data_IF_268913757004
#
_entry.id   IF_268913757004
#
_cell.length_a   1.000
_cell.length_b   1.000
_cell.length_c   1.000
_cell.angle_alpha   90.00
_cell.angle_beta   90.00
_cell.angle_gamma   90.00
#
_symmetry.space_group_name_H-M   'P 1'
#
loop_
_entity.id
_entity.type
_entity.pdbx_description
1 polymer ?
#
# COMPACT_ATOMS: atom_id res chain seq x y z
N UNK A 1 -10.75 7.60 2.81
CA UNK A 1 -10.32 5.69 2.60
C UNK A 1 -10.61 6.01 1.43
N UNK A 2 -9.44 4.76 0.60
CA UNK A 2 -9.79 4.19 -0.35
C UNK A 2 -9.80 3.01 -0.43
N UNK A 3 -10.62 2.31 -1.51
CA UNK A 3 -10.76 0.83 -1.51
C UNK A 3 -10.57 0.37 -2.77
N UNK A 4 -10.47 -0.99 -3.59
CA UNK A 4 -9.96 -1.39 -4.77
C UNK A 4 -11.52 -2.05 -5.02
N UNK A 5 -12.47 -1.97 -4.08
CA UNK A 5 -14.17 -2.50 -4.81
C UNK A 5 -14.24 -3.31 -5.25
N UNK A 6 -13.75 -4.17 -6.29
CA UNK A 6 -13.12 -5.24 -6.98
C UNK A 6 -12.86 -5.78 -7.83
N UNK A 7 -12.40 -7.13 -7.87
CA UNK A 7 -11.03 -7.59 -8.34
C UNK A 7 -11.36 -8.67 -9.43
N UNK A 8 -11.65 -8.52 -10.56
CA UNK A 8 -11.95 -9.76 -11.54
C UNK A 8 -13.27 -10.42 -11.39
N UNK A 9 -14.20 -9.29 -11.37
CA UNK A 9 -15.46 -9.57 -11.30
C UNK A 9 -16.20 -9.01 -12.30
N UNK A 10 -17.96 -9.58 -12.27
CA UNK A 10 -18.47 -8.02 -13.21
C UNK A 10 -18.60 -6.94 -13.65
N UNK A 11 -18.55 -6.34 -12.55
CA UNK A 11 -18.02 -5.04 -12.47
C UNK A 11 -16.72 -4.62 -12.94
N UNK A 12 -15.35 -5.13 -12.87
CA UNK A 12 -14.20 -4.94 -12.68
C UNK A 12 -13.29 -6.47 -13.14
N UNK A 13 -12.94 -5.94 -14.52
CA UNK A 13 -12.32 -7.74 -15.10
C UNK A 13 -10.95 -7.33 -14.68
N UNK A 14 -10.40 -6.37 -14.69
CA UNK A 14 -8.64 -6.18 -13.88
C UNK A 14 -8.65 -6.12 -12.50
N UNK A 15 -7.73 -5.64 -11.72
CA UNK A 15 -7.58 -5.57 -10.52
C UNK A 15 -6.19 -7.03 -10.09
N UNK A 16 -5.33 -6.97 -9.00
CA UNK A 16 -4.41 -7.83 -8.00
C UNK A 16 -4.77 -7.66 -6.71
N UNK A 17 -5.59 -6.73 -6.21
CA UNK A 17 -5.81 -6.56 -4.84
C UNK A 17 -4.54 -5.45 -4.26
N UNK A 18 -3.58 -4.86 -5.32
CA UNK A 18 -3.04 -4.12 -4.51
C UNK A 18 -2.79 -2.55 -4.38
N UNK A 19 -3.03 -2.51 -3.05
CA UNK A 19 -3.67 -0.90 -2.93
C UNK A 19 -2.84 0.25 -3.20
N UNK A 20 -1.47 0.12 -3.86
CA UNK A 20 -0.80 1.07 -4.20
C UNK A 20 -0.81 1.65 -5.97
N UNK A 21 -1.77 0.30 -6.53
CA UNK A 21 -2.63 0.93 -7.80
C UNK A 21 -3.83 1.28 -7.57
N UNK A 22 -4.51 1.18 -6.51
CA UNK A 22 -5.70 2.32 -6.05
C UNK A 22 -4.86 3.70 -5.43
N UNK A 23 -3.70 3.57 -4.89
CA UNK A 23 -3.73 5.35 -4.15
C UNK A 23 -2.90 6.09 -5.83
N UNK A 24 -2.27 5.08 -6.53
CA UNK A 24 -1.85 5.67 -7.58
C UNK A 24 -2.91 6.07 -8.76
N UNK A 25 -3.92 5.19 -8.91
CA UNK A 25 -4.83 5.71 -9.62
C UNK A 25 -5.95 7.25 -8.84
N UNK A 26 -5.71 7.09 -7.53
CA UNK A 26 -6.27 8.40 -6.86
C UNK A 26 -5.52 9.61 -7.24
N UNK A 27 -4.44 9.88 -7.17
CA UNK A 27 -3.51 10.55 -7.48
C UNK A 27 -3.87 11.16 -9.11
N UNK A 28 -3.88 10.68 -10.06
CA UNK A 28 -4.09 11.10 -11.33
C UNK A 28 -5.49 11.32 -11.37
N UNK A 29 -6.56 10.64 -11.21
CA UNK A 29 -7.86 11.19 -11.06
C UNK A 29 -8.44 12.52 -9.83
N UNK A 30 -7.57 12.54 -8.81
CA UNK A 30 -8.51 13.48 -8.04
C UNK A 30 -7.33 14.33 -7.80
N UNK A 31 -6.33 14.32 -9.22
CA UNK A 31 -5.45 15.73 -9.41
C UNK A 31 -4.91 15.84 -8.35
N UNK A 32 -4.43 15.09 -7.49
CA UNK A 32 -3.39 14.82 -6.31
C UNK A 32 -1.89 14.90 -6.51
N UNK A 33 -1.51 15.93 -7.23
CA UNK A 33 0.05 15.49 -7.48
C UNK A 33 1.06 15.96 -7.10
N UNK A 34 0.56 17.04 -5.94
CA UNK A 34 1.50 17.66 -5.11
C UNK A 34 1.94 16.49 -3.92
N UNK A 35 3.29 16.63 -3.02
CA UNK A 35 3.95 16.44 -2.27
C UNK A 35 3.15 14.93 -1.30
N UNK A 36 2.30 16.79 -0.65
CA UNK A 36 1.20 16.81 0.83
C UNK A 36 0.01 15.59 -0.09
N UNK A 37 -0.60 15.75 -1.13
CA UNK A 37 -1.42 14.95 -1.62
C UNK A 37 -0.71 13.92 -1.70
N UNK A 38 0.29 13.16 -2.61
CA UNK A 38 0.61 11.78 -2.32
C UNK A 38 0.51 11.28 -1.18
N UNK A 39 1.41 11.95 0.04
CA UNK A 39 1.29 11.71 0.97
C UNK A 39 -0.18 11.21 1.55
N UNK A 40 -1.18 11.91 1.91
CA UNK A 40 -3.01 11.91 1.59
C UNK A 40 -2.99 10.88 1.05
N UNK A 41 -2.47 10.40 -0.44
CA UNK A 41 -3.05 9.01 -0.78
C UNK A 41 -2.23 7.89 -0.39
N UNK A 42 -1.33 8.23 0.28
CA UNK A 42 -0.53 7.03 1.31
C UNK A 42 -1.70 6.80 2.03
N UNK A 43 -1.68 7.50 3.16
CA UNK A 43 -2.55 7.68 4.25
C UNK A 43 -4.18 6.89 4.07
N UNK A 44 -4.69 7.14 3.23
CA UNK A 44 -5.93 6.54 2.33
C UNK A 44 -6.10 5.55 2.20
N UNK A 45 -4.93 5.05 1.99
CA UNK A 45 -4.46 3.49 1.71
C UNK A 45 -4.47 2.34 2.76
N UNK A 46 -4.01 3.20 4.09
CA UNK A 46 -3.28 2.55 5.47
C UNK A 46 -4.13 3.50 7.23
N UNK A 47 -3.99 4.44 7.11
CA UNK A 47 -4.61 5.33 8.39
C UNK A 47 -5.77 5.48 8.30
N UNK A 48 -6.27 5.77 7.40
CA UNK A 48 -7.36 6.36 7.10
C UNK A 48 -8.58 5.28 6.38
N UNK A 49 -7.64 3.90 6.19
CA UNK A 49 -8.64 2.99 5.71
C UNK A 49 -8.82 2.33 7.13
N UNK A 50 -7.85 2.17 8.52
CA UNK A 50 -7.63 1.92 9.14
C UNK A 50 -9.34 3.01 10.50
N UNK A 51 -9.06 3.94 10.05
CA UNK A 51 -9.79 4.91 10.81
C UNK A 51 -11.59 4.59 10.24
N UNK A 52 -11.54 4.02 9.42
CA UNK A 52 -12.80 3.77 8.43
C UNK A 52 -13.37 2.42 9.32
N UNK A 53 -12.49 1.49 9.95
CA UNK A 53 -13.04 0.40 10.17
C UNK A 53 -13.14 0.14 11.79
N UNK A 54 -12.69 1.50 12.22
CA UNK A 54 -12.46 1.79 13.70
C UNK A 54 -11.38 0.80 14.63
N UNK A 55 -10.30 0.92 13.80
CA UNK A 55 -9.00 -0.64 14.72
C UNK A 55 -7.84 0.85 14.71
N UNK A 56 -8.20 2.08 14.82
CA UNK A 56 -6.82 2.99 15.04
C UNK A 56 -6.68 2.42 16.67
N UNK A 57 -7.01 2.27 17.90
CA UNK A 57 -6.17 1.54 18.99
C UNK A 57 -5.43 0.50 18.66
N UNK A 58 -5.78 -0.76 17.58
CA UNK A 58 -4.96 -1.92 17.06
C UNK A 58 -4.03 -1.70 15.88
N UNK A 59 -4.20 -0.65 15.73
CA UNK A 59 -3.31 -0.43 14.16
C UNK A 59 -2.56 0.87 14.26
N UNK A 60 -1.24 0.36 13.23
CA UNK A 60 0.02 1.55 13.06
C UNK A 60 1.13 1.22 14.35
N UNK A 61 2.09 1.63 13.85
CA UNK A 61 3.82 1.24 14.21
C UNK A 61 3.92 2.08 15.15
N UNK A 62 3.38 1.48 16.52
CA UNK A 62 3.30 1.99 18.02
C UNK A 62 3.83 0.78 18.96
N UNK A 63 4.45 1.25 19.74
CA UNK A 63 4.69 -0.16 21.13
C UNK A 63 3.49 -0.17 22.25
N UNK A 64 3.27 -1.43 22.45
CA UNK A 64 2.19 -1.78 22.85
C UNK A 64 1.00 -1.89 20.96
N UNK A 65 1.32 -2.16 20.18
CA UNK A 65 0.02 -2.11 19.19
C UNK A 65 0.66 -3.49 18.78
N UNK A 66 -0.31 -4.36 18.10
CA UNK A 66 0.32 -5.86 17.20
C UNK A 66 0.79 -5.46 16.52
N UNK A 67 2.19 -6.69 16.31
CA UNK A 67 3.18 -6.54 15.44
C UNK A 67 2.64 -7.04 14.54
N UNK A 68 1.46 -6.35 13.36
CA UNK A 68 0.84 -6.19 12.01
C UNK A 68 1.78 -5.29 11.25
N UNK A 69 2.67 -5.79 10.43
CA UNK A 69 3.51 -4.64 9.31
C UNK A 69 4.06 -5.39 8.27
N UNK A 70 4.00 -4.43 7.23
CA UNK A 70 4.57 -4.84 5.74
C UNK A 70 5.92 -3.70 5.78
N UNK A 71 6.68 -4.13 4.65
CA UNK A 71 8.27 -3.76 4.70
C UNK A 71 8.13 -3.64 3.17
N UNK A 72 7.79 -2.47 2.80
CA UNK A 72 8.31 -1.85 0.85
C UNK A 72 9.36 -1.64 0.34
N UNK A 73 9.64 -2.12 -0.44
CA UNK A 73 10.74 -1.88 -1.33
C UNK A 73 10.56 -0.59 -1.49
N UNK A 74 11.06 0.21 -0.78
CA UNK A 74 11.04 1.89 -0.98
C UNK A 74 11.23 2.64 -0.09
N UNK A 75 11.93 4.41 -0.40
CA UNK A 75 12.45 4.87 0.59
C UNK A 75 12.10 6.06 1.30
N UNK A 76 9.98 6.42 0.25
CA UNK A 76 9.56 7.09 1.02
C UNK A 76 8.00 6.58 0.32
N UNK A 77 6.96 7.36 0.87
CA UNK A 77 5.55 7.02 0.88
C UNK A 77 5.20 7.63 -0.77
N UNK A 78 5.97 8.66 -1.10
CA UNK A 78 6.03 9.04 -3.07
C UNK A 78 7.02 8.20 -3.97
N UNK A 79 8.17 7.59 -3.18
CA UNK A 79 8.97 6.30 -4.17
C UNK A 79 7.89 5.03 -4.35
N UNK A 80 7.47 4.84 -2.74
CA UNK A 80 6.16 3.40 -2.82
C UNK A 80 4.92 3.80 -4.08
N UNK A 81 4.10 5.10 -3.71
CA UNK A 81 2.97 4.56 -4.85
C UNK A 81 3.66 4.93 -6.22
N UNK A 82 5.08 6.11 -6.58
CA UNK A 82 5.41 6.06 -7.97
C UNK A 82 5.98 4.84 -8.74
N UNK A 83 5.85 3.87 -7.68
CA UNK A 83 6.86 2.45 -8.23
C UNK A 83 5.61 0.94 -8.66
N UNK A 84 4.97 1.51 -7.66
CA UNK A 84 4.02 0.53 -7.28
C UNK A 84 4.76 -0.66 -6.55
N UNK A 85 5.69 -0.17 -5.49
CA UNK A 85 7.01 -0.73 -4.72
C UNK A 85 6.04 -2.02 -4.27
N UNK A 86 7.34 -2.82 -4.49
CA UNK A 86 7.63 -4.18 -3.97
C UNK A 86 7.13 -4.74 -2.71
N UNK A 87 6.38 -5.67 -2.02
CA UNK A 87 6.45 -5.97 -0.46
C UNK A 87 7.06 -7.03 -0.35
N UNK A 88 8.18 -6.28 0.47
CA UNK A 88 9.49 -7.20 0.78
C UNK A 88 8.97 -8.20 1.40
N UNK A 89 8.42 -8.16 3.07
CA UNK A 89 7.31 -8.68 3.65
C UNK A 89 6.31 -8.53 4.23
N UNK A 90 5.59 -9.29 4.77
CA UNK A 90 4.40 -9.29 5.28
C UNK A 90 4.68 -9.68 6.32
N UNK A 91 4.14 -9.29 7.57
CA UNK A 91 4.68 -9.74 9.13
C UNK A 91 3.15 -9.76 9.61
N UNK A 92 2.69 -10.96 10.41
CA UNK A 92 0.99 -10.35 11.50
C UNK A 92 1.53 -11.00 12.55
N UNK A 93 0.87 -10.56 13.58
CA UNK A 93 1.21 -11.01 14.69
C UNK A 93 2.53 -11.33 15.40
N UNK A 94 3.65 -10.66 14.71
CA UNK A 94 4.73 -10.89 15.02
C UNK A 94 5.45 -12.37 14.03
N UNK A 95 5.15 -12.78 13.57
CA UNK A 95 5.38 -13.82 12.41
C UNK A 95 5.14 -13.36 10.94
N UNK A 96 6.38 -13.62 10.92
CA UNK A 96 6.52 -13.50 9.01
C UNK A 96 5.81 -14.43 8.43
N UNK A 97 4.95 -13.87 6.89
CA UNK A 97 3.62 -14.61 6.32
C UNK A 97 3.91 -15.38 5.46
N UNK A 98 4.67 -13.85 4.80
CA UNK A 98 5.07 -14.10 3.41
C UNK A 98 6.34 -12.89 3.45
N UNK A 99 7.09 -13.82 2.07
CA UNK A 99 8.18 -12.49 1.79
C UNK A 99 8.36 -12.82 -0.11
N UNK A 100 8.83 -11.78 -0.40
CA UNK A 100 9.28 -11.49 -1.94
C UNK A 100 10.37 -11.04 -2.12
N UNK A 101 10.98 -11.91 -3.05
CA UNK A 101 12.31 -10.70 -3.42
C UNK A 101 11.89 -10.45 -5.18
N UNK A 102 12.44 -8.95 -5.06
CA UNK A 102 12.45 -7.88 -6.32
C UNK A 102 12.99 -8.40 -7.02
N UNK A 103 12.17 -8.17 -8.48
CA UNK A 103 12.66 -8.16 -9.71
C UNK A 103 14.19 -7.92 -9.80
N UNK A 104 14.70 -8.77 -10.86
CA UNK A 104 16.79 -8.34 -10.92
C UNK A 104 16.38 -7.84 -12.28
N UNK A 105 16.92 -6.65 -12.92
CA UNK A 105 17.48 -6.73 -14.03
C UNK A 105 17.86 -6.55 -14.94
N UNK A 106 18.52 -7.51 -15.95
CA UNK A 106 20.09 -7.76 -16.33
C UNK A 106 19.95 -7.23 -17.59
N UNK A 107 20.91 -6.15 -17.81
CA UNK A 107 21.35 -5.46 -19.33
C UNK A 107 22.46 -6.36 -20.28
N UNK A 108 22.17 -6.63 -20.92
CA UNK A 108 22.92 -7.87 -22.02
C UNK A 108 24.11 -6.80 -22.82
N UNK A 109 24.17 -5.68 -22.71
CA UNK A 109 25.07 -5.20 -23.51
C UNK A 109 23.79 -4.54 -25.11
#
# INVERSE_FOLDING_TARGET
SLGHDCVQDPWYSLGTGNMLEVAHMAVHVCQMTGMAEIDACFDMVTWHGAKTLHLQDNYGIEIGKPANLIVLDADSRYDAIRRRATILYVISQGKLLAYTEPSVTQWKG
#
